data_IF_725616458188
#
_entry.id   IF_725616458188
#
_cell.length_a   1.000
_cell.length_b   1.000
_cell.length_c   1.000
_cell.angle_alpha   90.00
_cell.angle_beta   90.00
_cell.angle_gamma   90.00
#
_symmetry.space_group_name_H-M   'P 1'
#
loop_
_entity.id
_entity.type
_entity.pdbx_description
1 polymer ?
#
# COMPACT_ATOMS: atom_id res chain seq x y z
N UNK A 1 3.84 6.63 6.56
CA UNK A 1 5.14 6.84 6.00
C UNK A 1 5.91 5.99 6.91
N UNK A 2 6.33 6.37 7.66
CA UNK A 2 7.37 6.02 8.85
C UNK A 2 7.23 4.59 9.19
N UNK A 3 6.10 3.80 9.06
CA UNK A 3 5.55 2.26 9.69
C UNK A 3 5.82 1.87 8.40
N UNK A 4 5.09 2.36 7.21
CA UNK A 4 5.24 1.47 6.08
C UNK A 4 7.15 1.03 5.50
N UNK A 5 8.31 2.07 5.47
CA UNK A 5 9.01 2.23 5.52
C UNK A 5 9.87 1.22 6.21
N UNK A 6 9.38 1.49 7.65
CA UNK A 6 9.83 0.33 8.67
C UNK A 6 9.33 -1.49 8.45
N UNK A 7 7.88 -1.51 8.24
CA UNK A 7 7.75 -2.76 7.58
C UNK A 7 8.56 -3.17 5.57
N UNK A 8 8.22 -1.97 5.04
CA UNK A 8 9.15 -2.86 3.60
C UNK A 8 10.53 -1.96 3.57
N UNK A 9 11.64 -2.31 4.26
CA UNK A 9 13.22 -1.61 4.45
C UNK A 9 14.00 -1.66 3.29
N UNK A 10 13.42 -2.79 2.48
CA UNK A 10 14.51 -2.79 1.21
C UNK A 10 13.53 -3.27 -0.16
N UNK A 11 12.58 -2.90 0.16
CA UNK A 11 11.40 -2.56 -1.10
C UNK A 11 10.81 -1.10 -1.38
N UNK A 12 11.11 -0.17 -0.58
CA UNK A 12 10.41 0.81 -0.97
C UNK A 12 11.12 1.73 -1.31
N UNK A 13 11.76 2.75 -2.23
CA UNK A 13 12.66 4.02 -1.91
C UNK A 13 11.30 4.94 -2.28
N UNK A 14 11.69 5.77 -0.51
CA UNK A 14 10.58 7.28 -0.79
C UNK A 14 11.45 8.44 -0.76
N UNK A 15 11.07 9.36 -1.89
CA UNK A 15 11.93 10.18 -2.01
C UNK A 15 10.68 11.52 -1.72
N UNK A 16 11.31 12.40 -1.25
CA UNK A 16 10.62 13.50 -0.62
C UNK A 16 10.57 14.71 -1.73
N UNK A 17 9.81 15.79 -2.25
CA UNK A 17 9.41 16.61 -3.11
C UNK A 17 9.15 17.66 -2.54
N UNK A 18 10.16 18.79 -2.50
CA UNK A 18 9.48 20.10 -1.61
C UNK A 18 8.33 20.38 -3.23
N UNK A 19 7.09 21.22 -2.79
CA UNK A 19 5.78 22.14 -3.27
C UNK A 19 5.53 23.40 -2.18
N UNK A 20 6.31 23.99 -2.23
CA UNK A 20 6.31 25.29 -1.14
C UNK A 20 4.82 26.00 -2.12
N UNK A 21 3.70 25.88 -1.54
CA UNK A 21 2.69 26.85 -1.88
C UNK A 21 3.07 28.07 -1.24
N UNK A 22 4.19 29.10 -1.96
CA UNK A 22 4.43 30.52 -2.05
C UNK A 22 3.26 31.60 -2.33
N UNK A 23 2.88 31.19 -3.45
CA UNK A 23 1.94 31.90 -4.60
C UNK A 23 2.67 33.25 -5.26
N UNK A 24 1.67 33.85 -5.41
CA UNK A 24 2.57 35.15 -6.29
C UNK A 24 2.99 36.05 -5.07
N UNK A 25 3.25 37.41 -5.27
CA UNK A 25 3.31 38.73 -4.98
C UNK A 25 2.32 39.05 -4.67
N UNK A 26 1.03 38.65 -5.52
CA UNK A 26 -0.37 39.53 -5.47
C UNK A 26 -1.38 38.71 -4.62
N UNK A 27 -0.48 37.19 -5.14
CA UNK A 27 -1.58 36.67 -3.95
C UNK A 27 -0.60 35.41 -3.49
N UNK A 28 -0.30 35.76 -2.12
CA UNK A 28 0.61 35.06 -1.65
C UNK A 28 -0.10 33.93 -0.65
N UNK A 29 0.20 32.45 -0.77
CA UNK A 29 -0.71 31.49 -0.25
C UNK A 29 0.36 31.39 1.04
N UNK A 30 0.89 30.69 1.75
CA UNK A 30 1.58 30.69 2.99
C UNK A 30 2.74 31.61 3.20
N UNK A 31 3.06 32.46 3.87
CA UNK A 31 4.04 33.20 4.49
C UNK A 31 5.48 32.14 4.88
N UNK A 32 5.13 31.00 5.67
CA UNK A 32 5.86 30.08 5.80
C UNK A 32 6.59 29.36 4.74
N UNK A 33 6.03 29.09 3.81
CA UNK A 33 6.34 27.97 3.05
C UNK A 33 8.05 27.92 2.36
N UNK A 34 7.76 28.76 1.99
CA UNK A 34 10.05 29.10 1.38
C UNK A 34 10.61 29.04 2.46
N UNK A 35 10.85 29.26 3.53
CA UNK A 35 11.28 29.26 4.71
C UNK A 35 11.11 27.51 5.34
N UNK A 36 9.85 27.13 5.12
CA UNK A 36 10.48 25.81 5.96
C UNK A 36 11.03 24.71 4.42
N UNK A 37 10.83 25.17 3.59
CA UNK A 37 11.81 23.79 2.72
C UNK A 37 13.12 24.56 2.50
N UNK A 38 13.55 26.17 2.77
CA UNK A 38 15.01 26.37 2.97
C UNK A 38 15.53 25.79 4.36
N UNK A 39 14.74 25.21 5.29
CA UNK A 39 15.24 24.72 6.78
C UNK A 39 15.60 23.71 6.86
N UNK A 40 14.68 22.84 6.14
CA UNK A 40 14.43 21.40 5.22
C UNK A 40 16.09 21.31 4.82
N UNK A 41 16.04 21.92 3.99
CA UNK A 41 17.68 21.72 3.02
C UNK A 41 19.10 22.47 3.47
N UNK A 42 18.68 23.62 4.74
CA UNK A 42 20.01 23.84 5.08
C UNK A 42 20.37 22.98 6.20
N UNK A 43 19.10 22.25 6.94
CA UNK A 43 19.54 21.37 7.77
C UNK A 43 20.08 20.10 6.93
N UNK A 44 19.61 20.03 5.81
CA UNK A 44 20.25 19.00 4.77
C UNK A 44 21.43 18.81 4.39
N UNK A 45 22.14 19.68 4.23
CA UNK A 45 23.58 20.26 4.47
C UNK A 45 24.68 19.84 4.99
N UNK A 46 24.01 19.29 6.59
CA UNK A 46 24.32 19.08 7.35
C UNK A 46 24.15 17.59 7.92
N UNK A 47 23.27 17.03 7.22
CA UNK A 47 22.99 15.63 6.71
C UNK A 47 21.62 15.28 7.92
N UNK A 48 21.22 15.72 7.99
CA UNK A 48 19.60 16.65 9.10
C UNK A 48 18.62 16.83 8.55
N UNK A 49 18.62 16.33 7.04
CA UNK A 49 17.22 16.51 6.73
C UNK A 49 15.80 16.55 7.02
N UNK A 50 15.97 15.07 7.55
CA UNK A 50 14.76 14.21 7.99
C UNK A 50 13.95 14.98 9.04
N UNK A 51 15.41 14.98 10.42
CA UNK A 51 15.29 15.66 11.65
C UNK A 51 14.46 16.93 11.36
N UNK A 52 14.77 17.84 10.57
CA UNK A 52 14.02 19.14 10.81
C UNK A 52 13.02 19.09 9.86
N UNK A 53 13.16 18.14 8.48
CA UNK A 53 11.80 17.81 7.88
C UNK A 53 10.22 17.41 9.01
N UNK A 54 10.70 16.29 9.57
CA UNK A 54 9.29 15.42 11.01
C UNK A 54 9.68 16.92 11.71
N UNK A 55 10.24 17.60 12.51
CA UNK A 55 10.07 18.76 13.27
C UNK A 55 9.22 19.99 12.94
N UNK A 56 9.53 20.17 11.22
CA UNK A 56 8.68 21.15 10.87
C UNK A 56 7.13 20.60 10.85
N UNK A 57 6.67 18.63 10.33
CA UNK A 57 5.37 18.29 10.15
C UNK A 57 5.07 18.13 11.64
N UNK A 58 5.51 17.03 12.86
CA UNK A 58 5.26 17.17 13.76
C UNK A 58 4.88 18.67 15.16
N UNK A 59 5.51 19.12 14.81
CA UNK A 59 5.46 20.70 15.95
C UNK A 59 4.56 21.69 14.93
N UNK A 60 3.82 21.59 14.34
CA UNK A 60 3.64 22.59 13.08
C UNK A 60 2.28 23.76 13.96
N UNK A 61 2.29 23.07 14.80
CA UNK A 61 0.79 23.67 15.55
C UNK A 61 1.52 24.74 16.41
N UNK A 62 3.06 24.44 17.00
CA UNK A 62 3.91 25.39 17.68
C UNK A 62 4.00 26.98 16.45
N UNK A 63 4.42 26.38 15.57
CA UNK A 63 5.16 27.75 14.75
C UNK A 63 4.11 28.23 13.62
N UNK A 64 2.91 27.56 13.33
CA UNK A 64 2.27 28.13 12.04
C UNK A 64 1.57 29.11 12.67
N UNK A 65 1.11 29.64 13.98
CA UNK A 65 0.79 31.08 14.59
C UNK A 65 1.70 32.06 14.36
N UNK A 66 2.79 31.75 14.60
CA UNK A 66 4.19 32.77 14.71
C UNK A 66 3.98 33.75 13.60
N UNK A 67 4.86 35.01 13.64
CA UNK A 67 5.21 35.31 12.82
C UNK A 67 6.67 35.36 11.77
N UNK A 68 6.34 35.63 10.74
CA UNK A 68 7.78 35.15 9.82
C UNK A 68 9.17 35.12 10.68
N UNK A 69 9.34 36.57 11.35
CA UNK A 69 10.48 36.52 12.00
C UNK A 69 10.17 35.80 12.92
N UNK A 70 9.80 35.62 13.89
CA UNK A 70 9.48 34.03 15.13
C UNK A 70 9.55 32.92 14.38
N UNK A 71 9.38 32.03 13.62
CA UNK A 71 9.29 31.35 13.14
C UNK A 71 10.62 31.32 12.53
N UNK A 72 11.65 32.24 12.19
CA UNK A 72 12.76 31.99 11.63
C UNK A 72 13.36 31.46 13.43
N UNK A 73 13.54 32.55 14.59
CA UNK A 73 13.54 32.25 15.65
C UNK A 73 13.23 30.63 16.63
N UNK A 74 12.35 30.45 15.83
CA UNK A 74 12.01 28.93 16.43
C UNK A 74 12.70 28.08 15.68
N UNK A 75 13.03 27.88 14.14
CA UNK A 75 14.02 27.59 12.96
C UNK A 75 15.89 27.05 13.56
N UNK A 76 15.91 28.28 13.88
CA UNK A 76 17.29 28.21 14.92
C UNK A 76 17.10 27.61 16.33
N UNK A 77 16.33 27.96 16.74
CA UNK A 77 16.37 26.84 18.33
C UNK A 77 16.16 25.95 18.18
N UNK A 78 15.62 25.12 16.79
CA UNK A 78 15.19 23.55 16.52
C UNK A 78 16.61 23.26 16.09
N UNK A 79 17.31 23.64 15.00
CA UNK A 79 18.40 23.67 14.69
C UNK A 79 19.67 23.17 15.42
N UNK A 80 19.62 23.78 16.92
CA UNK A 80 20.26 23.56 17.90
C UNK A 80 19.61 22.24 19.06
N UNK A 81 18.58 22.33 19.23
CA UNK A 81 18.09 20.81 19.12
C UNK A 81 18.04 19.71 18.83
N UNK A 82 18.09 19.51 17.52
CA UNK A 82 18.70 18.34 16.48
C UNK A 82 20.22 17.96 16.11
N UNK A 83 20.87 19.35 17.14
CA UNK A 83 22.66 19.35 17.13
C UNK A 83 23.16 19.41 16.19
N UNK A 84 22.61 20.83 15.21
CA UNK A 84 23.09 21.10 13.64
C UNK A 84 24.49 22.17 14.43
N UNK A 85 25.17 22.63 13.77
CA UNK A 85 25.88 24.01 13.68
C UNK A 85 25.03 24.81 13.51
N UNK A 86 24.68 25.77 14.50
CA UNK A 86 23.51 27.01 14.47
C UNK A 86 23.73 27.86 13.68
N UNK A 87 25.20 28.24 13.83
CA UNK A 87 26.04 29.70 13.14
C UNK A 87 25.53 29.11 11.57
N UNK A 88 25.78 28.11 11.15
CA UNK A 88 26.28 27.42 9.69
C UNK A 88 24.50 27.37 9.20
N UNK A 89 24.16 26.77 9.77
CA UNK A 89 22.26 26.65 9.47
C UNK A 89 21.92 28.36 8.85
N UNK A 90 22.02 29.23 9.70
CA UNK A 90 21.48 30.38 10.00
C UNK A 90 21.95 31.18 8.86
N UNK A 91 23.19 30.75 8.41
CA UNK A 91 24.00 31.48 7.04
C UNK A 91 23.60 30.63 6.32
N UNK A 92 23.30 29.34 6.13
CA UNK A 92 22.53 28.69 5.27
C UNK A 92 21.43 28.92 4.85
N UNK A 93 20.57 29.03 6.05
CA UNK A 93 18.95 29.26 6.07
C UNK A 93 18.56 30.11 4.96
N UNK A 94 19.48 31.37 5.19
CA UNK A 94 19.07 33.11 4.54
C UNK A 94 19.98 32.89 3.10
N UNK A 95 20.77 31.82 2.42
CA UNK A 95 21.32 31.87 1.49
C UNK A 95 20.93 32.21 0.10
N UNK A 96 20.83 32.76 -0.58
CA UNK A 96 20.66 33.05 -1.81
C UNK A 96 20.35 31.64 -2.81
N UNK A 97 21.15 30.90 -2.51
CA UNK A 97 20.78 29.52 -2.88
C UNK A 97 19.80 28.36 -2.31
N UNK A 98 19.36 28.58 -1.53
CA UNK A 98 18.39 28.22 -0.91
C UNK A 98 16.74 28.98 -1.36
N UNK A 99 17.00 30.01 -0.99
CA UNK A 99 16.26 30.98 -1.50
C UNK A 99 15.83 30.76 -3.21
N UNK A 100 16.52 30.80 -4.03
CA UNK A 100 16.32 30.17 -5.41
C UNK A 100 15.83 28.54 -5.51
N UNK A 101 16.02 28.37 -4.28
CA UNK A 101 15.99 26.69 -4.26
C UNK A 101 13.97 26.56 -4.32
N UNK A 102 13.63 27.24 -3.20
CA UNK A 102 12.06 27.47 -2.78
C UNK A 102 11.50 28.22 -3.98
N UNK A 103 12.34 28.90 -4.55
CA UNK A 103 11.03 29.42 -5.31
C UNK A 103 11.04 27.92 -7.05
N UNK A 104 12.38 27.96 -7.25
CA UNK A 104 12.42 26.93 -8.35
C UNK A 104 11.21 25.79 -8.15
N UNK A 105 11.24 24.94 -6.86
CA UNK A 105 10.57 23.97 -6.33
C UNK A 105 9.15 24.19 -6.44
N UNK A 106 8.60 25.53 -6.25
CA UNK A 106 7.49 26.31 -6.74
C UNK A 106 7.06 26.25 -7.93
N UNK A 107 8.38 26.49 -8.97
CA UNK A 107 7.57 26.76 -9.96
C UNK A 107 7.27 25.75 -11.36
N UNK A 108 8.17 24.66 -10.48
CA UNK A 108 8.59 23.06 -10.91
C UNK A 108 7.13 22.20 -10.75
N UNK A 109 6.72 22.77 -9.56
CA UNK A 109 5.30 22.25 -9.42
C UNK A 109 4.32 22.36 -10.26
N UNK A 110 4.17 24.12 -10.18
CA UNK A 110 3.37 25.04 -11.56
C UNK A 110 2.88 24.35 -12.78
N UNK A 111 4.83 23.96 -12.75
CA UNK A 111 4.90 23.88 -14.73
C UNK A 111 4.46 22.50 -14.59
N UNK A 112 4.27 21.50 -13.95
CA UNK A 112 4.46 20.24 -13.65
C UNK A 112 2.51 19.88 -13.39
N UNK A 113 1.73 20.98 -13.09
CA UNK A 113 0.35 20.95 -13.10
C UNK A 113 -0.22 19.89 -11.38
N UNK A 114 0.93 20.56 -10.24
CA UNK A 114 0.82 19.78 -9.12
C UNK A 114 -0.64 20.83 -8.44
N UNK A 115 -1.94 20.38 -8.36
CA UNK A 115 -2.85 20.92 -7.93
C UNK A 115 -2.70 21.55 -6.24
N UNK A 116 -1.66 20.51 -5.76
CA UNK A 116 -1.65 21.04 -4.24
C UNK A 116 -1.10 19.43 -3.35
N UNK A 117 -1.29 20.14 -2.25
CA UNK A 117 -0.10 18.84 -1.23
C UNK A 117 -1.23 18.41 -0.37
N UNK A 118 -0.90 17.01 0.12
CA UNK A 118 -0.04 16.04 -0.32
C UNK A 118 -0.41 15.46 -1.85
N UNK A 119 1.04 15.34 -2.48
CA UNK A 119 0.89 14.67 -3.82
C UNK A 119 1.59 13.66 -3.65
N UNK A 120 1.02 12.45 -4.35
CA UNK A 120 1.90 11.28 -4.32
C UNK A 120 2.34 10.52 -5.60
N UNK A 121 2.88 9.94 -5.81
CA UNK A 121 3.42 9.30 -7.11
C UNK A 121 4.15 7.82 -6.70
N UNK A 122 3.10 6.57 -7.34
CA UNK A 122 4.34 5.23 -7.22
C UNK A 122 4.50 4.93 -8.32
N UNK A 123 5.70 4.37 -8.64
CA UNK A 123 6.12 3.74 -9.80
C UNK A 123 6.03 4.95 -10.99
N UNK A 124 5.79 5.96 -10.87
CA UNK A 124 5.48 7.04 -12.08
C UNK A 124 4.08 7.07 -12.09
N UNK A 125 2.99 6.19 -11.56
CA UNK A 125 1.52 6.45 -11.69
C UNK A 125 1.04 7.18 -10.41
N UNK A 126 0.37 8.46 -10.79
CA UNK A 126 -0.38 9.27 -9.67
C UNK A 126 -1.48 8.70 -8.82
N UNK A 127 -1.14 8.79 -7.63
CA UNK A 127 -1.90 8.58 -6.48
C UNK A 127 -3.30 8.87 -6.79
N UNK A 128 -4.60 8.07 -6.79
CA UNK A 128 -6.16 8.24 -7.26
C UNK A 128 -6.77 9.37 -6.16
N UNK A 129 -6.97 10.49 -6.15
CA UNK A 129 -7.66 11.17 -5.65
C UNK A 129 -9.00 11.06 -4.47
N UNK A 130 -9.44 9.73 -4.98
CA UNK A 130 -10.66 9.56 -4.26
C UNK A 130 -10.10 7.94 -3.37
N UNK A 131 -9.43 7.67 -3.28
CA UNK A 131 -8.35 6.62 -2.65
C UNK A 131 -7.30 7.51 -1.16
N UNK A 132 -7.83 7.55 -0.15
CA UNK A 132 -7.01 8.05 1.04
C UNK A 132 -5.67 7.07 0.93
N UNK A 133 -4.83 8.59 1.50
CA UNK A 133 -2.92 7.88 1.85
C UNK A 133 -2.78 7.28 3.04
N UNK A 134 -4.22 6.84 3.37
CA UNK A 134 -3.95 5.86 4.41
C UNK A 134 -3.02 4.87 4.52
N UNK A 135 -2.53 4.36 6.11
CA UNK A 135 -1.42 2.75 6.17
C UNK A 135 -2.24 2.18 5.39
N UNK A 136 -3.27 1.34 5.14
CA UNK A 136 -4.15 0.68 4.94
C UNK A 136 -3.60 0.27 3.29
N UNK A 137 -4.16 1.79 2.35
CA UNK A 137 -4.19 1.87 1.28
C UNK A 137 -2.79 1.47 0.90
N UNK A 138 -1.98 2.57 1.40
CA UNK A 138 -0.39 2.58 0.91
C UNK A 138 0.59 1.18 1.00
N UNK A 139 0.20 0.14 2.43
CA UNK A 139 0.79 -1.00 2.18
C UNK A 139 -0.03 -2.01 1.27
N UNK A 140 -1.27 -1.88 0.52
CA UNK A 140 -1.94 -3.02 0.03
C UNK A 140 -1.40 -2.62 -1.53
N UNK A 141 -1.03 -1.32 -1.97
CA UNK A 141 -0.38 -1.19 -3.29
C UNK A 141 1.07 -1.62 -3.02
N UNK A 142 2.07 -1.42 -1.98
CA UNK A 142 3.25 -2.50 -2.14
C UNK A 142 3.12 -3.37 -2.02
N UNK A 143 2.27 -4.38 -1.19
CA UNK A 143 1.88 -5.80 -0.92
C UNK A 143 1.69 -6.60 -2.51
N UNK A 144 0.35 -5.72 -3.44
CA UNK A 144 0.55 -5.60 -4.21
C UNK A 144 1.18 -5.56 -5.72
N UNK A 145 2.17 -4.77 -5.71
CA UNK A 145 3.43 -4.58 -6.43
C UNK A 145 4.60 -5.69 -6.57
N UNK A 146 5.10 -6.10 -4.88
CA UNK A 146 5.51 -7.29 -4.52
C UNK A 146 4.92 -8.96 -5.35
N UNK A 147 3.59 -9.03 -5.04
CA UNK A 147 3.06 -10.04 -5.58
C UNK A 147 3.18 -10.37 -6.85
N UNK A 148 3.45 -9.14 -7.81
CA UNK A 148 3.34 -9.48 -9.29
C UNK A 148 4.64 -10.16 -9.91
N UNK A 149 5.76 -10.41 -9.09
CA UNK A 149 7.07 -10.85 -9.03
C UNK A 149 6.82 -13.05 -8.85
N UNK A 150 5.60 -12.90 -7.96
CA UNK A 150 5.49 -14.11 -7.73
C UNK A 150 4.05 -15.07 -8.45
N UNK A 151 3.67 -13.82 -9.03
CA UNK A 151 2.28 -14.25 -10.11
C UNK A 151 2.86 -14.92 -11.57
N UNK A 152 2.05 -15.98 -11.38
CA UNK A 152 1.99 -16.76 -12.69
C UNK A 152 1.43 -16.24 -14.34
N UNK A 153 1.97 -16.21 -15.28
CA UNK A 153 1.33 -15.43 -16.48
C UNK A 153 0.45 -16.13 -17.39
N UNK A 154 0.27 -17.32 -16.95
CA UNK A 154 -0.88 -18.38 -17.66
C UNK A 154 -1.51 -19.41 -16.62
N UNK A 155 -2.63 -19.97 -16.89
CA UNK A 155 -3.18 -20.66 -16.43
C UNK A 155 -2.23 -21.76 -16.46
N UNK A 156 -2.40 -22.92 -15.13
CA UNK A 156 -1.65 -24.32 -15.35
C UNK A 156 -1.90 -24.77 -16.03
N UNK A 157 -1.62 -25.89 -16.88
CA UNK A 157 -1.77 -27.27 -17.39
C UNK A 157 -2.29 -28.17 -16.29
N UNK A 158 -3.39 -28.92 -16.36
CA UNK A 158 -3.99 -29.45 -16.25
C UNK A 158 -2.92 -30.77 -15.57
N UNK A 159 -2.70 -31.16 -14.04
CA UNK A 159 -1.92 -31.30 -12.79
C UNK A 159 -2.17 -32.44 -12.23
N UNK A 160 -3.87 -32.24 -12.60
CA UNK A 160 -4.55 -33.85 -11.77
C UNK A 160 -5.10 -34.46 -12.92
N UNK A 161 -5.60 -35.79 -12.29
CA UNK A 161 -6.44 -36.48 -12.85
C UNK A 161 -8.07 -36.73 -12.04
N UNK A 162 -8.66 -35.86 -13.88
CA UNK A 162 -10.01 -36.07 -12.73
C UNK A 162 -10.99 -37.18 -12.29
N UNK A 163 -10.51 -38.67 -12.25
CA UNK A 163 -11.22 -39.65 -11.94
C UNK A 163 -10.83 -39.93 -10.83
N UNK A 164 -9.70 -39.22 -9.88
CA UNK A 164 -9.03 -39.66 -8.91
C UNK A 164 -10.20 -38.67 -7.45
N UNK A 165 -10.19 -38.82 -6.65
CA UNK A 165 -10.12 -38.32 -5.37
C UNK A 165 -9.04 -37.47 -4.47
N UNK A 166 -9.20 -36.20 -4.19
CA UNK A 166 -8.18 -35.28 -3.59
C UNK A 166 -8.71 -34.82 -2.48
N UNK A 167 -7.50 -35.04 -1.49
CA UNK A 167 -8.00 -34.11 -0.29
C UNK A 167 -6.97 -33.59 0.31
N UNK A 168 -7.43 -31.95 0.44
CA UNK A 168 -6.63 -30.89 0.45
C UNK A 168 -6.47 -30.75 2.29
N UNK A 169 -5.18 -30.77 2.82
CA UNK A 169 -5.62 -30.41 4.26
C UNK A 169 -4.65 -29.25 4.07
N UNK A 170 -5.18 -27.71 4.77
CA UNK A 170 -4.91 -26.59 5.77
C UNK A 170 -4.63 -26.55 6.92
N UNK A 171 -3.38 -26.31 7.07
CA UNK A 171 -2.70 -26.89 8.41
C UNK A 171 -3.00 -25.39 9.15
N UNK A 172 -3.54 -24.92 10.29
CA UNK A 172 -3.79 -23.51 10.79
C UNK A 172 -3.60 -24.01 12.39
N UNK A 173 -3.15 -22.36 12.26
CA UNK A 173 -2.98 -22.31 14.30
C UNK A 173 -4.11 -22.79 15.32
N UNK A 174 -4.97 -22.93 14.47
CA UNK A 174 -6.26 -23.71 15.64
C UNK A 174 -6.58 -25.21 15.41
N UNK A 175 -5.75 -25.67 13.85
CA UNK A 175 -5.81 -26.94 13.76
C UNK A 175 -5.95 -27.57 12.23
N UNK A 176 -5.59 -28.49 11.91
CA UNK A 176 -5.98 -28.98 10.76
C UNK A 176 -7.55 -28.76 10.27
N UNK A 177 -7.58 -28.41 8.82
CA UNK A 177 -8.85 -28.40 8.72
C UNK A 177 -8.51 -29.33 6.83
N UNK A 178 -9.54 -30.70 6.60
CA UNK A 178 -9.85 -31.18 5.93
C UNK A 178 -10.90 -30.82 5.14
N UNK A 179 -10.35 -31.00 3.66
CA UNK A 179 -11.25 -30.30 2.66
C UNK A 179 -11.15 -31.71 1.59
N UNK A 180 -12.20 -32.04 0.96
CA UNK A 180 -12.32 -33.32 0.11
C UNK A 180 -12.66 -32.42 -1.50
N UNK A 181 -11.50 -32.61 -2.50
CA UNK A 181 -11.66 -31.52 -3.53
C UNK A 181 -12.58 -32.15 -4.91
N UNK A 182 -13.58 -32.15 -5.41
CA UNK A 182 -14.18 -32.77 -5.92
C UNK A 182 -13.61 -32.47 -7.81
N UNK A 183 -12.62 -33.29 -8.12
CA UNK A 183 -12.15 -33.36 -9.83
C UNK A 183 -13.20 -33.56 -10.47
N UNK A 184 -13.90 -34.21 -10.44
CA UNK A 184 -14.92 -35.06 -11.41
C UNK A 184 -16.11 -33.83 -11.52
N UNK A 185 -16.29 -32.41 -10.81
CA UNK A 185 -17.02 -31.74 -10.89
C UNK A 185 -16.92 -30.60 -11.06
N UNK A 186 -15.47 -30.01 -10.48
CA UNK A 186 -14.82 -28.88 -10.89
C UNK A 186 -13.31 -28.82 -11.14
N UNK A 187 -12.98 -29.78 -12.39
CA UNK A 187 -11.47 -29.71 -13.05
C UNK A 187 -10.66 -28.73 -12.56
N UNK A 188 -11.24 -27.86 -13.45
CA UNK A 188 -10.65 -25.92 -13.00
C UNK A 188 -10.18 -25.66 -12.06
N UNK A 189 -11.20 -25.87 -11.09
CA UNK A 189 -11.02 -24.93 -9.83
C UNK A 189 -10.00 -25.95 -8.89
N UNK A 190 -10.15 -27.19 -9.11
CA UNK A 190 -9.25 -28.41 -8.37
C UNK A 190 -7.86 -28.32 -8.68
N UNK A 191 -7.75 -28.22 -10.08
CA UNK A 191 -6.54 -27.93 -10.82
C UNK A 191 -5.62 -26.66 -10.24
N UNK A 192 -6.10 -25.32 -10.22
CA UNK A 192 -6.16 -24.58 -10.09
C UNK A 192 -5.53 -24.68 -8.50
N UNK A 193 -6.02 -24.95 -7.26
CA UNK A 193 -6.10 -25.03 -6.03
C UNK A 193 -4.78 -26.11 -5.85
N UNK A 194 -4.98 -27.13 -6.67
CA UNK A 194 -3.85 -28.39 -6.16
C UNK A 194 -2.02 -27.08 -6.83
N UNK A 195 -2.60 -26.62 -8.03
CA UNK A 195 -1.10 -26.28 -8.83
C UNK A 195 -1.06 -25.26 -7.55
N UNK A 196 -1.67 -24.41 -7.11
CA UNK A 196 -1.30 -22.93 -6.53
C UNK A 196 -0.56 -23.71 -5.51
N UNK A 197 -1.46 -24.66 -4.49
CA UNK A 197 -0.64 -25.41 -3.15
C UNK A 197 0.45 -25.96 -3.57
N UNK A 198 0.91 -26.08 -4.29
CA UNK A 198 2.38 -27.16 -4.72
C UNK A 198 3.18 -26.03 -5.28
N UNK A 199 2.92 -25.16 -5.31
CA UNK A 199 4.04 -24.14 -5.17
C UNK A 199 3.80 -22.90 -4.16
N UNK A 200 3.73 -23.75 -2.62
CA UNK A 200 3.32 -22.56 -1.92
C UNK A 200 2.56 -21.50 -2.03
N UNK A 201 1.84 -21.16 -3.18
CA UNK A 201 0.98 -19.84 -2.66
C UNK A 201 0.07 -19.62 -1.77
N UNK A 202 -0.44 -20.80 -0.72
CA UNK A 202 -1.41 -20.66 0.38
C UNK A 202 -0.54 -21.03 1.24
N UNK A 203 0.62 -21.06 1.20
CA UNK A 203 1.72 -21.18 2.66
C UNK A 203 2.17 -19.22 3.32
N UNK A 204 1.82 -19.86 4.83
CA UNK A 204 1.17 -18.38 5.74
C UNK A 204 0.49 -17.27 5.31
N UNK A 205 -0.46 -17.68 4.88
CA UNK A 205 -1.66 -16.46 4.21
C UNK A 205 -2.39 -16.56 5.16
N UNK A 206 -2.88 -15.58 5.35
CA UNK A 206 -4.55 -15.40 6.74
C UNK A 206 -5.98 -15.52 5.96
N UNK A 207 -6.97 -15.62 6.61
CA UNK A 207 -7.70 -15.58 5.82
C UNK A 207 -8.66 -14.14 6.58
N UNK A 208 -8.13 -13.51 5.05
CA UNK A 208 -8.14 -11.91 5.50
C UNK A 208 -9.82 -11.32 5.39
N UNK A 209 -11.01 -12.33 4.93
CA UNK A 209 -11.97 -11.37 5.32
C UNK A 209 -12.89 -12.80 6.09
N UNK A 210 -13.57 -12.69 7.12
CA UNK A 210 -14.27 -13.44 8.18
C UNK A 210 -15.56 -12.70 8.29
N UNK A 211 -16.50 -13.31 7.95
CA UNK A 211 -17.71 -12.87 8.09
C UNK A 211 -18.72 -13.99 9.37
N UNK A 212 -18.96 -13.92 10.35
CA UNK A 212 -19.49 -14.50 11.46
C UNK A 212 -21.22 -15.32 10.79
N UNK A 213 -21.49 -16.70 10.63
CA UNK A 213 -22.61 -16.91 9.98
C UNK A 213 -22.94 -16.96 8.71
N UNK A 214 -21.83 -16.74 7.77
CA UNK A 214 -21.42 -16.76 6.57
C UNK A 214 -20.43 -16.97 5.72
N UNK A 215 -19.40 -16.64 5.57
CA UNK A 215 -18.14 -17.29 5.34
C UNK A 215 -16.92 -16.87 5.87
N UNK A 216 -15.92 -17.66 5.51
CA UNK A 216 -13.92 -17.21 5.82
C UNK A 216 -13.53 -17.61 4.47
N UNK A 217 -13.05 -16.17 4.03
CA UNK A 217 -12.33 -16.26 2.69
C UNK A 217 -10.89 -15.95 2.98
N UNK A 218 -10.02 -16.67 2.14
CA UNK A 218 -8.74 -16.82 2.01
C UNK A 218 -8.06 -17.07 0.50
N UNK A 219 -6.77 -17.19 0.14
CA UNK A 219 -6.25 -17.55 -1.23
C UNK A 219 -5.47 -15.89 -1.57
N UNK A 220 -5.37 -15.07 -0.98
CA UNK A 220 -4.73 -13.48 -1.58
C UNK A 220 -3.51 -13.80 -0.22
N UNK A 221 -1.96 -14.00 -0.68
CA UNK A 221 -1.19 -13.59 -0.63
C UNK A 221 -0.93 -12.26 0.67
N UNK A 222 -1.59 -11.50 -0.27
CA UNK A 222 -1.47 -10.22 0.50
C UNK A 222 -2.22 -9.72 1.63
N UNK A 223 -3.35 -10.48 1.35
CA UNK A 223 -4.43 -10.26 2.57
C UNK A 223 -5.27 -8.71 2.53
N UNK A 224 -5.12 -8.65 1.15
CA UNK A 224 -5.71 -7.52 0.86
C UNK A 224 -7.39 -7.60 0.65
N UNK A 225 -7.40 -8.76 0.29
CA UNK A 225 -8.43 -8.96 -0.60
C UNK A 225 -8.38 -8.66 -2.60
N UNK A 226 -7.39 -7.89 -3.24
CA UNK A 226 -7.57 -7.66 -4.41
C UNK A 226 -5.88 -8.89 -4.99
N UNK A 227 -5.38 -9.59 -4.46
CA UNK A 227 -4.18 -10.66 -4.77
C UNK A 227 -4.79 -11.51 -5.60
N UNK A 228 -4.10 -12.18 -6.37
CA UNK A 228 -4.31 -13.20 -7.27
C UNK A 228 -3.32 -13.69 -7.98
N UNK A 229 -3.19 -14.80 -8.66
CA UNK A 229 -2.27 -15.84 -9.00
C UNK A 229 -1.65 -15.33 -10.27
N UNK A 230 -1.80 -14.43 -11.00
CA UNK A 230 -1.85 -13.64 -12.25
C UNK A 230 -2.75 -13.94 -13.38
N UNK A 231 -3.68 -15.29 -13.30
CA UNK A 231 -4.42 -15.50 -14.35
C UNK A 231 -6.18 -15.76 -13.69
N UNK A 232 -6.43 -16.07 -14.53
CA UNK A 232 -7.91 -15.91 -14.34
C UNK A 232 -8.69 -17.71 -15.30
N UNK A 233 -9.69 -18.03 -14.56
CA UNK A 233 -10.32 -19.48 -15.24
C UNK A 233 -11.82 -19.49 -14.86
N UNK A 234 -12.31 -20.07 -15.71
CA UNK A 234 -14.13 -19.89 -16.44
C UNK A 234 -14.39 -20.27 -14.62
N UNK A 235 -15.79 -20.07 -14.78
CA UNK A 235 -16.87 -20.76 -13.87
C UNK A 235 -16.96 -22.07 -13.92
N UNK A 236 -17.04 -22.81 -13.26
CA UNK A 236 -17.69 -24.59 -13.11
C UNK A 236 -18.78 -24.31 -12.20
N UNK A 237 -20.03 -24.21 -12.89
CA UNK A 237 -21.69 -24.56 -12.48
C UNK A 237 -21.81 -25.82 -12.58
N UNK A 238 -22.19 -26.28 -11.18
CA UNK A 238 -22.45 -28.06 -10.88
C UNK A 238 -23.70 -28.20 -10.21
N UNK A 239 -24.24 -29.65 -9.78
CA UNK A 239 -24.86 -29.84 -9.20
C UNK A 239 -25.23 -29.66 -7.67
N UNK A 240 -23.78 -29.19 -7.20
CA UNK A 240 -23.40 -29.31 -5.36
C UNK A 240 -23.46 -27.67 -5.44
N UNK A 241 -24.13 -27.64 -4.28
CA UNK A 241 -24.96 -26.15 -3.47
C UNK A 241 -24.49 -26.14 -2.74
N UNK A 242 -24.15 -24.77 -2.10
CA UNK A 242 -23.92 -23.95 -0.98
C UNK A 242 -24.65 -24.16 0.38
N UNK A 243 -25.28 -25.36 0.34
CA UNK A 243 -26.71 -25.80 1.54
C UNK A 243 -26.24 -25.80 2.99
N UNK A 244 -25.18 -25.69 3.26
CA UNK A 244 -24.12 -26.22 4.51
C UNK A 244 -23.42 -25.42 4.69
N UNK A 245 -23.24 -25.32 5.77
CA UNK A 245 -21.51 -25.32 6.73
C UNK A 245 -20.55 -26.13 6.15
N UNK A 246 -19.49 -25.71 5.59
CA UNK A 246 -18.02 -26.05 5.51
C UNK A 246 -17.69 -26.32 4.03
N UNK A 247 -18.35 -25.70 3.10
CA UNK A 247 -18.79 -26.17 1.70
C UNK A 247 -17.37 -24.57 1.34
N UNK A 248 -16.57 -25.24 0.52
CA UNK A 248 -15.47 -24.70 -0.24
C UNK A 248 -16.03 -24.19 -1.23
N UNK A 249 -16.11 -22.91 -1.94
CA UNK A 249 -16.16 -22.47 -2.98
C UNK A 249 -15.36 -21.14 -3.68
N UNK A 250 -14.66 -21.29 -4.92
CA UNK A 250 -13.85 -20.22 -5.64
C UNK A 250 -14.40 -18.53 -5.23
N UNK A 251 -13.52 -17.79 -4.85
CA UNK A 251 -14.31 -16.15 -4.82
C UNK A 251 -13.98 -15.73 -5.75
N UNK A 252 -14.38 -14.65 -6.77
CA UNK A 252 -14.28 -14.20 -7.97
C UNK A 252 -14.98 -12.43 -8.09
N UNK A 253 -14.09 -11.62 -8.98
CA UNK A 253 -14.60 -10.49 -8.94
C UNK A 253 -16.06 -10.27 -10.10
N UNK A 254 -16.83 -11.22 -9.92
CA UNK A 254 -17.72 -11.75 -11.81
C UNK A 254 -17.45 -12.80 -11.96
N UNK A 255 -18.68 -13.32 -13.58
CA UNK A 255 -18.27 -14.15 -14.18
C UNK A 255 -16.71 -14.61 -14.84
N UNK A 256 -16.59 -15.87 -14.63
CA UNK A 256 -15.08 -16.25 -15.09
C UNK A 256 -13.71 -15.35 -14.84
N UNK A 257 -13.71 -14.96 -13.61
CA UNK A 257 -12.55 -14.40 -12.90
C UNK A 257 -12.30 -15.38 -11.43
N UNK A 258 -12.43 -16.54 -12.09
CA UNK A 258 -12.10 -17.26 -10.49
C UNK A 258 -10.33 -17.26 -10.66
N UNK A 259 -9.49 -17.01 -9.90
CA UNK A 259 -7.92 -16.85 -9.36
C UNK A 259 -7.62 -17.88 -8.06
N UNK A 260 -7.16 -17.26 -7.23
CA UNK A 260 -6.51 -18.06 -6.15
C UNK A 260 -7.29 -17.91 -4.92
N UNK A 261 -8.74 -16.92 -4.75
CA UNK A 261 -9.09 -16.53 -3.60
C UNK A 261 -9.84 -18.27 -3.37
N UNK A 262 -10.43 -18.28 -2.14
CA UNK A 262 -11.64 -19.21 -1.97
C UNK A 262 -12.44 -19.00 -0.43
N UNK A 263 -13.15 -19.40 -0.49
CA UNK A 263 -14.21 -19.22 1.01
C UNK A 263 -14.73 -20.48 1.20
N UNK A 264 -15.05 -20.81 2.68
CA UNK A 264 -15.63 -21.82 3.28
C UNK A 264 -16.69 -21.40 4.11
N UNK A 265 -18.05 -21.80 3.65
CA UNK A 265 -19.52 -21.66 4.67
C UNK A 265 -19.11 -21.85 6.05
N UNK A 266 -20.21 -20.85 6.72
CA UNK A 266 -20.34 -21.15 7.86
C UNK A 266 -21.90 -21.90 8.12
N UNK A 267 -22.58 -21.11 7.28
CA UNK A 267 -24.28 -21.62 7.22
C UNK A 267 -24.48 -21.50 5.77
N UNK A 268 -25.68 -22.41 5.19
CA UNK A 268 -25.98 -22.72 4.65
C UNK A 268 -26.14 -20.65 3.53
N UNK A 269 -25.87 -21.04 2.26
CA UNK A 269 -25.51 -19.78 1.24
C UNK A 269 -26.13 -20.08 0.21
N UNK A 270 -27.78 -20.28 -0.14
CA UNK A 270 -27.71 -20.73 -1.26
C UNK A 270 -27.82 -19.42 -3.00
N UNK A 271 -27.70 -18.14 -2.14
CA UNK A 271 -27.37 -17.07 -2.99
C UNK A 271 -26.11 -17.07 -3.81
N UNK A 272 -24.74 -17.80 -3.48
CA UNK A 272 -23.94 -18.40 -3.81
C UNK A 272 -23.86 -19.21 -5.15
N UNK A 273 -25.43 -19.69 -4.84
CA UNK A 273 -25.68 -21.13 -5.85
C UNK A 273 -25.52 -21.15 -7.40
#
# INVERSE_FOLDING_TARGET
MEQLLSEYPNDIRYVFRHFPLIGTPENPFHDKAALSAQAAEAAGKQGKFWEMHDALFEEQRQWSSLSVTDFQAWLIEKAGEIGLNVSKFETDLTSQALVDFAQAAWDNGQTTGLSGTPFLVVNGNIWPNNVSMEYFNLSAVVALTLLEEKQFTQCPKMVIDQTKQYVATLVTEKGPVKIELFADKAPLAVNSFIFLAQNGWFDNISFHRVIPGFVAQAGDPTGTGFGGPGYYFKNEITDLKFDRPGVLGMANAGADTNGSQFFITFAPAPNLD
#
